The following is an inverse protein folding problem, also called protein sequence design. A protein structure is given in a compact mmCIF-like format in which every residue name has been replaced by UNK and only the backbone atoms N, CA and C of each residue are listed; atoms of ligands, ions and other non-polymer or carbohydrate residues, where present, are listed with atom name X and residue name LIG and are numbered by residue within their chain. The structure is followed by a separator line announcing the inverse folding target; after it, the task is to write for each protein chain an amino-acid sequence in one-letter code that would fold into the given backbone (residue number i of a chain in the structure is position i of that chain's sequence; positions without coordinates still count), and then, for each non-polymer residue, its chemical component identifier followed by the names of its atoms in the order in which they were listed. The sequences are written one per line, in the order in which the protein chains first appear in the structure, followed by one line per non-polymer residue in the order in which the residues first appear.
data_IF_991145434194
#
_entry.id   IF_991145434194
#
_cell.length_a   1.000
_cell.length_b   1.000
_cell.length_c   1.000
_cell.angle_alpha   90.00
_cell.angle_beta   90.00
_cell.angle_gamma   90.00
#
_symmetry.space_group_name_H-M   'P 1'
#
loop_
_entity.id
_entity.type
_entity.pdbx_description
1 polymer ?
#
# COMPACT_ATOMS: atom_id res chain seq x y z
N UNK A 1 7.44 -34.86 30.08
CA UNK A 1 8.10 -33.76 30.84
C UNK A 1 7.92 -32.78 29.90
N UNK A 2 7.68 -31.84 29.81
CA UNK A 2 7.21 -30.83 28.90
C UNK A 2 8.13 -29.47 29.50
N UNK A 3 9.81 -28.98 28.70
CA UNK A 3 10.04 -27.67 29.52
C UNK A 3 9.49 -26.36 29.48
N UNK A 4 8.53 -25.98 29.08
CA UNK A 4 7.92 -24.79 28.74
C UNK A 4 7.16 -24.60 29.35
N UNK A 5 7.80 -23.03 29.93
CA UNK A 5 7.40 -22.83 31.13
C UNK A 5 5.69 -22.07 30.52
N UNK A 6 4.44 -22.54 31.27
CA UNK A 6 3.14 -22.25 30.97
C UNK A 6 3.33 -20.42 31.31
N UNK A 7 4.21 -20.16 31.42
CA UNK A 7 3.78 -18.34 31.05
C UNK A 7 5.19 -17.58 30.83
N UNK A 8 5.46 -17.48 29.70
CA UNK A 8 6.50 -16.68 29.13
C UNK A 8 6.44 -15.56 29.69
N UNK A 9 7.45 -15.06 30.91
CA UNK A 9 7.38 -13.32 31.44
C UNK A 9 8.06 -12.11 29.87
N UNK A 10 6.76 -11.81 29.59
CA UNK A 10 6.63 -10.11 28.49
C UNK A 10 7.93 -9.72 28.95
N UNK A 11 9.07 -9.75 27.81
CA UNK A 11 9.95 -9.30 27.78
C UNK A 11 9.89 -7.24 28.12
N UNK A 12 10.95 -7.28 28.78
CA UNK A 12 10.62 -5.52 29.20
C UNK A 12 11.23 -4.64 28.33
N UNK A 13 11.23 -3.53 27.84
CA UNK A 13 11.47 -2.66 27.33
C UNK A 13 12.46 -2.45 26.29
N UNK A 14 13.54 -2.39 27.75
CA UNK A 14 15.19 -2.65 27.43
C UNK A 14 15.47 -3.78 26.37
N UNK A 15 14.76 -4.47 26.37
CA UNK A 15 15.12 -5.57 25.59
C UNK A 15 14.59 -5.61 24.41
N UNK A 16 13.60 -4.85 24.11
CA UNK A 16 13.25 -3.90 22.50
C UNK A 16 14.02 -3.18 22.34
N UNK A 17 14.58 -2.26 22.43
CA UNK A 17 15.37 -1.47 22.70
C UNK A 17 16.57 -1.59 21.83
N UNK A 18 17.56 -2.44 22.71
CA UNK A 18 18.35 -3.68 22.36
C UNK A 18 18.60 -4.37 21.09
N UNK A 19 17.56 -4.88 20.77
CA UNK A 19 17.26 -5.35 19.39
C UNK A 19 16.66 -4.55 18.83
N UNK A 20 16.19 -3.18 18.60
CA UNK A 20 16.36 -2.31 17.61
C UNK A 20 17.26 -1.43 17.13
N UNK A 21 18.31 -1.27 18.46
CA UNK A 21 19.85 -0.83 18.36
C UNK A 21 20.71 -1.95 17.27
N UNK A 22 20.70 -3.22 17.74
CA UNK A 22 20.74 -4.32 16.70
C UNK A 22 20.29 -4.31 15.05
N UNK A 23 19.22 -3.84 15.29
CA UNK A 23 18.79 -3.54 13.76
C UNK A 23 19.53 -2.44 13.12
N UNK A 24 19.60 -1.41 13.88
CA UNK A 24 19.81 -0.26 13.23
C UNK A 24 21.86 0.42 13.33
N UNK A 25 21.92 0.00 14.49
CA UNK A 25 23.39 0.09 14.73
C UNK A 25 24.59 -0.40 13.71
N UNK A 26 24.35 -1.79 13.68
CA UNK A 26 25.44 -2.69 13.51
C UNK A 26 25.69 -2.78 12.14
N UNK A 27 26.80 -3.09 11.25
CA UNK A 27 27.44 -3.46 10.11
C UNK A 27 27.44 -4.71 9.43
N UNK A 28 26.82 -5.59 10.86
CA UNK A 28 26.29 -6.89 10.35
C UNK A 28 25.25 -7.60 9.51
N UNK A 29 25.41 -8.02 8.16
CA UNK A 29 23.99 -8.46 7.80
C UNK A 29 23.28 -9.95 8.72
N UNK A 30 23.80 -10.53 9.44
CA UNK A 30 23.59 -11.73 10.09
C UNK A 30 23.09 -10.84 11.63
N UNK A 31 23.63 -10.03 12.16
CA UNK A 31 22.71 -9.09 13.65
C UNK A 31 21.73 -8.87 12.92
N UNK A 32 21.32 -7.81 12.19
CA UNK A 32 20.21 -7.27 11.35
C UNK A 32 19.08 -8.30 11.30
N UNK A 33 19.07 -9.25 10.58
CA UNK A 33 18.83 -10.61 10.17
C UNK A 33 18.17 -11.06 11.32
N UNK A 34 19.19 -11.43 12.36
CA UNK A 34 18.65 -12.30 13.32
C UNK A 34 18.16 -11.68 14.91
N UNK A 35 18.09 -9.91 14.57
CA UNK A 35 17.92 -8.71 15.72
C UNK A 35 16.00 -8.70 15.41
N UNK A 36 15.93 -8.93 13.57
CA UNK A 36 14.20 -8.41 13.34
C UNK A 36 13.60 -10.21 13.44
N UNK A 37 14.13 -11.05 13.16
CA UNK A 37 13.79 -11.87 13.44
C UNK A 37 13.07 -12.25 14.97
N UNK A 38 14.14 -12.06 15.81
CA UNK A 38 14.09 -12.26 17.24
C UNK A 38 12.67 -11.31 17.72
N UNK A 39 12.62 -9.86 16.83
CA UNK A 39 11.56 -9.03 17.17
C UNK A 39 10.19 -9.59 16.79
N UNK A 40 10.61 -10.07 15.45
CA UNK A 40 8.91 -10.65 14.69
C UNK A 40 8.60 -11.79 15.93
N UNK A 41 9.27 -13.01 16.12
CA UNK A 41 8.70 -13.85 16.80
C UNK A 41 8.76 -13.61 18.60
N UNK A 42 9.03 -12.49 19.31
CA UNK A 42 8.55 -11.92 19.95
C UNK A 42 7.66 -11.00 20.12
N UNK A 43 7.11 -10.57 19.29
CA UNK A 43 5.72 -9.90 18.79
C UNK A 43 4.56 -11.04 18.64
N UNK A 44 5.06 -12.29 17.97
CA UNK A 44 4.02 -12.97 17.82
C UNK A 44 3.54 -14.03 19.16
N UNK A 45 4.68 -14.08 20.12
CA UNK A 45 4.58 -14.67 21.14
C UNK A 45 3.66 -13.86 22.43
N UNK A 46 4.03 -12.52 22.52
CA UNK A 46 3.77 -11.46 22.98
C UNK A 46 2.63 -10.49 21.91
N UNK A 47 1.79 -10.89 21.78
CA UNK A 47 0.93 -9.77 20.94
C UNK A 47 0.31 -8.61 22.28
N UNK A 48 0.58 -7.32 21.20
CA UNK A 48 0.11 -6.53 22.13
C UNK A 48 -1.35 -6.23 22.42
N UNK A 49 -2.19 -6.85 21.45
CA UNK A 49 -3.45 -7.05 21.83
C UNK A 49 -4.40 -8.54 21.70
N UNK A 50 -4.88 -9.14 21.92
CA UNK A 50 -5.60 -10.42 21.64
C UNK A 50 -6.97 -10.48 21.92
N UNK A 51 -7.56 -11.38 21.83
CA UNK A 51 -8.93 -11.64 21.41
C UNK A 51 -9.12 -13.17 22.36
N UNK A 52 -9.52 -12.73 23.37
CA UNK A 52 -10.20 -13.59 24.25
C UNK A 52 -11.23 -14.78 24.11
N UNK A 53 -11.61 -15.60 23.71
CA UNK A 53 -13.22 -16.02 23.83
C UNK A 53 -13.62 -16.44 24.66
N UNK A 54 -14.53 -15.78 26.00
CA UNK A 54 -15.42 -15.90 26.47
C UNK A 54 -17.02 -16.96 26.37
N UNK A 55 -17.00 -17.63 27.08
CA UNK A 55 -18.27 -18.38 26.79
C UNK A 55 -18.27 -19.99 26.14
N UNK A 56 -19.18 -20.91 26.64
CA UNK A 56 -19.20 -21.71 25.61
C UNK A 56 -20.26 -22.32 24.88
N UNK A 57 -19.92 -22.61 23.66
CA UNK A 57 -20.59 -23.14 22.74
C UNK A 57 -20.76 -22.46 21.46
N UNK A 58 -22.15 -21.85 20.98
CA UNK A 58 -22.48 -21.08 19.84
C UNK A 58 -22.50 -19.49 20.34
N UNK A 59 -21.99 -19.11 20.96
CA UNK A 59 -22.10 -17.57 21.46
C UNK A 59 -20.83 -17.26 22.74
N UNK A 60 -19.96 -17.02 21.43
CA UNK A 60 -18.63 -16.78 21.94
C UNK A 60 -18.89 -15.85 21.72
N UNK A 61 -18.86 -14.36 22.93
CA UNK A 61 -18.14 -13.40 23.23
C UNK A 61 -16.69 -13.48 22.93
N UNK A 62 -16.05 -12.38 22.09
CA UNK A 62 -14.69 -11.79 22.20
C UNK A 62 -14.53 -10.82 22.78
N UNK A 63 -13.60 -10.84 24.04
CA UNK A 63 -13.26 -9.71 24.98
C UNK A 63 -11.66 -9.54 24.44
N UNK A 64 -11.77 -8.17 24.44
CA UNK A 64 -10.26 -7.48 23.87
C UNK A 64 -9.16 -7.78 25.11
N UNK A 65 -8.17 -8.38 25.13
CA UNK A 65 -7.12 -7.78 25.83
C UNK A 65 -5.93 -7.60 25.74
N UNK A 66 -5.71 -6.28 26.22
CA UNK A 66 -4.58 -5.58 26.18
C UNK A 66 -3.51 -5.94 27.39
N UNK A 67 -2.07 -6.47 26.49
CA UNK A 67 -1.13 -6.72 27.27
C UNK A 67 -0.39 -5.49 28.10
N UNK A 68 -0.70 -5.43 29.36
CA UNK A 68 -0.58 -4.21 30.53
C UNK A 68 0.76 -4.16 30.13
N UNK A 69 1.67 -5.16 30.22
CA UNK A 69 3.59 -4.96 30.22
C UNK A 69 4.09 -4.67 29.01
N UNK A 70 2.76 -4.38 27.78
CA UNK A 70 3.69 -4.00 27.01
C UNK A 70 2.91 -2.83 25.84
N UNK A 71 2.54 -2.27 26.94
CA UNK A 71 1.70 -1.33 26.73
C UNK A 71 3.02 -0.03 26.27
N UNK A 72 4.35 -0.43 25.88
CA UNK A 72 5.20 0.90 25.52
C UNK A 72 4.89 1.16 24.10
N UNK A 73 4.77 2.13 23.72
CA UNK A 73 4.42 2.86 21.90
C UNK A 73 6.07 2.80 21.47
N UNK A 74 5.85 2.15 21.06
CA UNK A 74 7.87 2.12 19.59
C UNK A 74 7.75 3.74 19.02
N UNK A 75 6.90 4.46 19.00
CA UNK A 75 6.97 5.63 18.80
C UNK A 75 7.58 6.97 19.37
N UNK A 76 8.01 6.14 20.45
CA UNK A 76 8.96 7.24 21.59
C UNK A 76 10.43 6.78 21.51
N UNK A 77 11.19 6.44 20.36
CA UNK A 77 12.09 5.25 21.04
C UNK A 77 13.59 6.75 20.08
N UNK A 78 13.11 7.77 19.59
CA UNK A 78 13.68 8.43 19.09
C UNK A 78 14.73 9.52 20.34
N UNK A 79 15.17 8.87 21.07
CA UNK A 79 16.25 9.73 21.89
C UNK A 79 17.55 10.59 20.93
N UNK A 80 17.06 11.24 20.51
CA UNK A 80 17.75 12.00 19.76
C UNK A 80 19.44 12.73 20.39
N UNK A 81 20.12 12.19 20.85
CA UNK A 81 21.82 12.13 21.45
C UNK A 81 22.03 13.48 20.60
N UNK A 82 21.72 14.75 20.78
CA UNK A 82 21.77 15.81 20.65
C UNK A 82 23.26 15.83 19.56
N UNK A 83 24.39 15.10 19.62
CA UNK A 83 26.01 15.51 19.30
C UNK A 83 26.30 13.91 18.21
N UNK A 84 25.75 13.34 17.54
CA UNK A 84 25.98 12.27 16.82
C UNK A 84 25.23 12.70 15.35
N UNK A 85 26.06 12.37 14.34
CA UNK A 85 25.86 12.55 12.74
C UNK A 85 24.78 12.13 12.25
N UNK A 86 23.78 13.03 11.86
CA UNK A 86 22.02 12.48 11.30
C UNK A 86 22.19 11.63 10.16
N UNK A 87 23.19 11.35 9.33
CA UNK A 87 23.09 10.53 8.46
C UNK A 87 22.86 9.02 8.55
N UNK A 88 23.66 8.38 9.94
CA UNK A 88 23.63 7.04 9.87
C UNK A 88 22.69 6.18 10.74
N UNK A 89 21.51 6.89 10.96
CA UNK A 89 20.48 5.66 11.95
C UNK A 89 19.37 5.99 11.56
N UNK A 90 18.72 4.72 11.45
CA UNK A 90 17.48 4.50 10.63
C UNK A 90 16.42 4.90 11.74
N UNK A 91 15.56 5.94 11.85
CA UNK A 91 14.80 6.29 12.53
C UNK A 91 13.64 5.47 13.15
N UNK A 92 12.88 5.28 14.64
CA UNK A 92 11.59 4.75 14.84
C UNK A 92 10.28 5.10 14.55
N UNK A 93 10.66 6.60 14.64
CA UNK A 93 9.48 7.15 14.02
C UNK A 93 9.34 7.25 12.58
N UNK A 94 7.79 6.74 12.30
CA UNK A 94 7.53 6.27 10.85
C UNK A 94 7.33 7.78 10.25
N UNK A 95 7.22 8.85 10.34
CA UNK A 95 6.93 10.20 9.35
C UNK A 95 8.63 10.65 8.80
N UNK A 96 9.75 10.57 10.05
CA UNK A 96 11.19 10.40 9.65
C UNK A 96 11.45 9.74 8.95
N UNK A 97 11.08 8.28 9.18
CA UNK A 97 11.52 6.89 8.44
C UNK A 97 10.98 7.22 6.63
N UNK A 98 9.96 7.02 6.74
CA UNK A 98 9.71 7.37 5.21
C UNK A 98 9.97 8.52 4.53
N UNK A 99 10.07 9.76 5.14
CA UNK A 99 10.62 11.32 4.90
C UNK A 99 12.08 10.39 3.99
N UNK A 100 12.98 10.03 5.49
CA UNK A 100 14.17 9.94 4.77
C UNK A 100 14.16 8.13 3.30
N UNK A 101 13.54 7.32 3.66
CA UNK A 101 13.22 6.55 2.33
C UNK A 101 13.03 7.10 1.01
N UNK A 102 11.76 8.26 1.09
CA UNK A 102 11.29 9.21 0.11
C UNK A 102 12.58 9.77 -0.37
N UNK A 103 13.30 10.33 0.05
CA UNK A 103 14.47 11.77 0.18
C UNK A 103 15.87 10.49 -1.13
N UNK A 104 15.64 10.25 -0.23
CA UNK A 104 17.14 9.12 -0.69
C UNK A 104 16.92 8.60 -1.77
N UNK A 105 15.40 7.75 -2.05
CA UNK A 105 15.16 7.31 -3.30
C UNK A 105 14.75 8.47 -4.43
N UNK A 106 14.15 9.69 -3.92
CA UNK A 106 14.00 10.93 -4.95
C UNK A 106 15.71 11.74 -5.39
N UNK A 107 16.65 11.18 -5.22
CA UNK A 107 18.28 11.44 -4.70
C UNK A 107 17.80 12.80 -4.34
N UNK A 108 17.12 13.15 -3.92
CA UNK A 108 17.45 14.35 -2.85
C UNK A 108 18.37 14.94 -2.21
N UNK A 109 19.33 14.36 -1.70
CA UNK A 109 20.37 14.11 -0.38
C UNK A 109 21.08 15.43 -1.12
N UNK A 110 20.96 16.37 -2.03
CA UNK A 110 21.65 17.34 -2.37
C UNK A 110 20.91 18.76 -1.93
N UNK A 111 21.42 19.65 -1.39
CA UNK A 111 21.00 20.99 -0.70
C UNK A 111 20.32 20.88 1.05
N UNK A 112 20.96 20.04 1.64
CA UNK A 112 21.10 20.73 3.11
C UNK A 112 22.19 21.01 3.43
N UNK A 113 23.12 21.29 2.82
CA UNK A 113 24.48 21.92 3.44
C UNK A 113 24.19 23.54 3.11
N UNK A 114 24.53 23.79 4.35
CA UNK A 114 24.90 25.46 4.77
C UNK A 114 26.04 25.06 5.54
N UNK A 115 27.12 25.22 5.14
CA UNK A 115 28.04 24.90 5.57
C UNK A 115 29.12 24.07 5.14
N UNK A 116 30.71 24.62 5.24
CA UNK A 116 31.86 24.76 4.24
C UNK A 116 32.56 23.79 4.39
N UNK A 117 33.78 23.86 3.24
CA UNK A 117 34.79 22.82 3.26
C UNK A 117 34.37 21.27 2.61
N UNK A 118 35.06 21.40 1.53
CA UNK A 118 35.23 19.93 0.71
C UNK A 118 35.75 18.71 1.28
N UNK A 119 35.78 18.00 -0.19
CA UNK A 119 36.92 16.83 0.18
C UNK A 119 35.69 15.29 -0.10
N UNK A 120 36.12 15.39 -1.24
CA UNK A 120 35.76 13.70 -1.85
C UNK A 120 34.56 13.07 -1.95
N UNK A 121 33.87 13.66 -3.07
CA UNK A 121 32.94 12.65 -4.16
C UNK A 121 33.57 11.25 -4.33
N UNK A 122 33.19 10.27 -3.27
CA UNK A 122 33.19 9.18 -3.57
C UNK A 122 32.09 8.55 -3.32
N UNK A 123 32.11 7.46 -4.73
CA UNK A 123 31.00 6.97 -5.12
C UNK A 123 29.86 6.72 -4.74
N UNK A 124 28.69 7.38 -4.89
CA UNK A 124 27.09 7.01 -4.23
C UNK A 124 26.75 5.17 -4.65
N UNK A 125 27.56 4.76 -4.49
CA UNK A 125 27.17 3.73 -3.89
C UNK A 125 25.65 3.32 -2.99
N UNK A 126 24.23 3.49 -2.57
CA UNK A 126 23.61 2.90 -1.67
C UNK A 126 24.26 1.82 -1.25
N UNK A 127 24.63 2.06 0.36
CA UNK A 127 24.71 1.10 1.44
C UNK A 127 23.89 0.16 1.61
N UNK A 128 23.92 -1.41 0.49
CA UNK A 128 22.44 -2.59 0.58
C UNK A 128 22.32 -3.05 2.20
N UNK A 129 23.02 -2.68 2.80
CA UNK A 129 22.53 -3.09 4.65
C UNK A 129 22.03 -1.54 5.35
N UNK A 130 21.80 0.08 4.39
CA UNK A 130 21.01 0.59 5.09
C UNK A 130 19.48 0.48 4.37
N UNK A 131 19.75 0.26 3.23
CA UNK A 131 18.57 -0.02 2.51
C UNK A 131 17.48 -0.96 3.22
N UNK A 132 18.00 -2.56 3.87
CA UNK A 132 17.90 -3.66 4.27
C UNK A 132 17.34 -3.09 5.48
N UNK A 133 18.50 -1.95 6.23
CA UNK A 133 17.61 -2.01 7.49
C UNK A 133 16.74 -0.68 7.55
N UNK A 134 16.55 0.08 6.44
CA UNK A 134 15.10 1.12 6.53
C UNK A 134 13.79 -0.28 5.87
N UNK A 135 13.96 -0.93 5.27
CA UNK A 135 12.83 -1.50 4.97
C UNK A 135 12.67 -2.77 6.21
N UNK A 136 13.35 -3.19 6.74
CA UNK A 136 13.22 -3.82 7.86
C UNK A 136 12.52 -3.11 8.99
N UNK A 137 12.71 -1.99 9.02
CA UNK A 137 12.43 -1.51 10.25
C UNK A 137 10.23 -0.94 9.80
N UNK A 138 10.20 -0.28 8.14
CA UNK A 138 9.47 -0.06 7.68
C UNK A 138 8.36 -1.33 7.99
N UNK A 139 9.08 -2.61 7.64
CA UNK A 139 7.96 -3.63 7.59
C UNK A 139 7.92 -3.74 9.17
N UNK A 140 8.16 -3.92 9.97
CA UNK A 140 7.96 -4.48 11.34
C UNK A 140 7.26 -3.15 12.46
N UNK A 141 7.16 -1.70 11.54
CA UNK A 141 6.07 -0.86 11.68
C UNK A 141 5.10 -1.42 11.09
N UNK A 142 4.96 -1.59 10.34
CA UNK A 142 3.66 -1.57 9.03
C UNK A 142 3.20 -3.06 9.90
N UNK A 143 3.39 -4.28 10.25
CA UNK A 143 3.12 -5.14 10.57
C UNK A 143 2.48 -5.01 11.62
N UNK A 144 3.07 -4.14 12.86
CA UNK A 144 2.61 -3.90 14.01
C UNK A 144 0.97 -3.23 14.22
N UNK A 145 1.15 -2.05 12.73
CA UNK A 145 -0.31 -1.47 12.91
C UNK A 145 -1.24 -2.69 12.40
N UNK A 146 -1.07 -3.13 11.46
CA UNK A 146 -1.63 -4.30 10.92
C UNK A 146 -2.35 -5.20 11.69
N UNK A 147 -1.30 -5.63 12.71
CA UNK A 147 -1.58 -6.81 13.68
C UNK A 147 -2.72 -6.51 14.33
N UNK A 148 -2.30 -4.91 15.19
CA UNK A 148 -3.07 -4.66 16.50
C UNK A 148 -4.56 -4.49 15.64
N UNK A 149 -4.77 -3.52 14.08
CA UNK A 149 -6.05 -3.02 13.88
C UNK A 149 -6.73 -4.39 13.38
N UNK A 150 -6.59 -5.40 12.92
CA UNK A 150 -6.66 -6.67 12.34
C UNK A 150 -7.77 -7.62 13.64
N UNK A 151 -7.03 -7.27 15.26
CA UNK A 151 -7.43 -7.93 16.33
C UNK A 151 -8.49 -7.41 16.38
N UNK A 152 -8.35 -5.91 16.95
CA UNK A 152 -9.47 -4.93 17.04
C UNK A 152 -10.98 -4.95 16.30
N UNK A 153 -10.40 -4.91 14.65
CA UNK A 153 -11.50 -5.27 13.69
C UNK A 153 -12.63 -6.57 13.80
N UNK A 154 -11.32 -7.71 13.89
CA UNK A 154 -12.79 -8.96 14.26
C UNK A 154 -13.51 -8.46 15.51
N UNK A 155 -12.78 -8.06 17.15
CA UNK A 155 -13.68 -7.72 17.34
C UNK A 155 -14.94 -6.78 17.35
N UNK A 156 -14.85 -5.84 16.31
CA UNK A 156 -15.66 -4.91 15.67
C UNK A 156 -16.89 -5.64 15.17
N UNK A 157 -16.15 -6.82 14.18
CA UNK A 157 -17.06 -7.57 13.65
C UNK A 157 -17.91 -8.49 14.67
N UNK A 158 -17.47 -9.26 15.16
CA UNK A 158 -18.10 -9.71 16.51
C UNK A 158 -19.18 -9.45 17.16
N UNK A 159 -18.93 -8.15 18.05
CA UNK A 159 -19.62 -7.02 18.26
C UNK A 159 -19.87 -5.73 17.81
N UNK A 160 -20.70 -4.74 17.45
CA UNK A 160 -20.53 -3.96 16.54
C UNK A 160 -20.61 -2.79 17.65
N UNK A 161 -20.86 -2.91 19.00
CA UNK A 161 -20.87 -2.17 19.90
C UNK A 161 -19.26 -1.91 20.43
N UNK A 162 -18.60 -2.80 19.88
CA UNK A 162 -17.24 -2.39 20.04
C UNK A 162 -16.38 -1.34 18.92
N UNK A 163 -17.40 -0.42 18.23
CA UNK A 163 -16.50 0.77 17.27
C UNK A 163 -15.94 1.43 18.23
N UNK A 164 -15.30 1.44 19.56
CA UNK A 164 -14.70 2.62 20.44
C UNK A 164 -13.33 1.87 20.29
N UNK A 165 -13.31 0.43 19.98
CA UNK A 165 -12.28 -0.61 20.38
C UNK A 165 -10.72 -0.03 18.88
N UNK A 166 -11.79 -0.31 17.87
CA UNK A 166 -11.06 0.24 16.31
C UNK A 166 -10.70 1.72 16.33
N UNK A 167 -11.06 2.21 17.33
CA UNK A 167 -11.06 4.13 17.52
C UNK A 167 -9.18 4.09 18.12
N UNK A 168 -9.24 2.84 18.97
CA UNK A 168 -8.33 2.60 19.93
C UNK A 168 -7.38 1.77 19.39
N UNK A 169 -7.19 1.73 17.78
CA UNK A 169 -6.23 1.04 17.24
C UNK A 169 -4.90 1.73 17.35
N UNK A 170 -3.67 1.44 17.05
CA UNK A 170 -2.19 1.79 17.44
C UNK A 170 -2.49 2.54 15.93
N UNK A 171 -3.17 2.77 14.53
CA UNK A 171 -3.36 3.54 13.38
C UNK A 171 -4.11 4.61 13.93
N UNK A 172 -4.91 4.62 14.44
CA UNK A 172 -5.80 5.92 14.42
C UNK A 172 -5.43 6.56 15.46
N UNK A 173 -4.67 6.12 16.85
CA UNK A 173 -3.85 6.90 18.03
C UNK A 173 -2.67 7.62 16.90
N UNK A 174 -2.10 6.78 16.24
CA UNK A 174 -1.22 7.39 15.45
C UNK A 174 -1.01 8.79 14.51
N UNK A 175 -2.81 8.50 14.02
CA UNK A 175 -3.24 9.21 12.74
C UNK A 175 -3.79 10.86 13.99
N UNK A 176 -4.85 10.64 14.70
CA UNK A 176 -5.23 11.63 15.15
C UNK A 176 -4.56 12.60 16.20
N UNK A 177 -3.08 11.82 16.86
CA UNK A 177 -2.34 12.65 17.36
C UNK A 177 -1.38 13.79 16.44
N UNK A 178 -1.83 13.61 15.71
CA UNK A 178 -1.03 14.56 14.78
C UNK A 178 -1.67 15.75 13.71
N UNK A 179 -0.92 16.49 13.52
CA UNK A 179 -1.27 17.81 12.79
C UNK A 179 -1.35 17.44 11.37
N UNK A 180 -3.02 17.89 10.82
CA UNK A 180 -3.20 17.82 9.20
C UNK A 180 -1.68 17.60 8.02
N UNK A 181 -0.72 19.13 8.36
CA UNK A 181 0.26 18.86 7.83
C UNK A 181 1.21 17.61 7.56
N UNK A 182 1.42 17.20 8.93
CA UNK A 182 1.94 15.96 9.09
C UNK A 182 1.54 14.70 8.35
N UNK A 183 0.00 14.48 8.45
CA UNK A 183 -0.68 13.66 7.79
C UNK A 183 0.00 13.65 6.10
N UNK A 184 -0.78 14.70 5.86
CA UNK A 184 -0.49 15.41 4.14
C UNK A 184 1.15 14.75 4.09
N UNK A 185 1.79 15.24 4.75
CA UNK A 185 3.34 14.80 4.16
C UNK A 185 3.13 12.92 4.57
N UNK A 186 3.07 12.60 5.39
CA UNK A 186 3.51 11.15 5.26
C UNK A 186 2.23 10.86 4.03
N UNK A 187 1.42 10.73 3.80
CA UNK A 187 0.48 10.48 2.47
C UNK A 187 1.36 10.81 1.50
N UNK A 188 2.11 11.88 1.57
CA UNK A 188 2.50 12.34 -0.06
C UNK A 188 3.86 11.06 -0.02
N UNK A 189 4.69 10.91 0.99
CA UNK A 189 5.69 9.90 1.37
C UNK A 189 5.16 8.82 0.57
N UNK A 190 4.16 8.32 1.19
CA UNK A 190 3.73 6.71 0.93
C UNK A 190 3.53 6.67 -0.70
N UNK A 191 2.72 7.75 -1.12
CA UNK A 191 2.08 7.89 -2.72
C UNK A 191 3.26 8.00 -3.45
N UNK A 192 4.84 8.56 -3.12
CA UNK A 192 5.86 8.66 -3.88
C UNK A 192 6.79 7.32 -3.50
N UNK A 193 6.49 6.72 -2.56
CA UNK A 193 6.90 5.08 -2.67
C UNK A 193 6.13 4.15 -3.58
N UNK A 194 5.13 4.04 -3.70
CA UNK A 194 4.28 3.45 -4.41
C UNK A 194 4.49 3.77 -6.02
N UNK A 195 4.43 5.20 -6.53
CA UNK A 195 4.96 6.22 -7.67
C UNK A 195 5.99 4.82 -8.46
N UNK A 196 6.96 4.70 -7.56
CA UNK A 196 8.33 3.62 -8.49
C UNK A 196 8.05 2.63 -8.83
N UNK A 197 6.56 1.78 -8.87
CA UNK A 197 6.74 0.66 -9.23
C UNK A 197 6.34 0.49 -10.88
N UNK A 198 5.68 2.33 -11.27
CA UNK A 198 5.45 2.31 -12.88
C UNK A 198 7.08 2.74 -13.13
N UNK A 199 7.56 2.83 -12.62
CA UNK A 199 9.09 3.11 -13.44
C UNK A 199 9.91 1.59 -13.86
N UNK A 200 9.18 0.71 -13.28
CA UNK A 200 9.76 -0.85 -13.90
C UNK A 200 9.28 -1.65 -14.63
N UNK A 201 7.50 -1.24 -15.08
CA UNK A 201 7.24 -1.71 -16.42
C UNK A 201 7.70 -0.64 -17.26
N UNK A 202 7.81 0.53 -17.53
CA UNK A 202 8.31 1.23 -18.48
C UNK A 202 10.11 0.32 -19.03
N UNK A 203 10.76 -0.29 -18.01
CA UNK A 203 11.55 -0.67 -18.47
C UNK A 203 11.53 -2.07 -18.96
N UNK A 204 10.43 -3.15 -18.30
CA UNK A 204 10.05 -4.52 -19.03
C UNK A 204 9.59 -4.72 -20.30
N UNK A 205 8.57 -3.35 -20.91
CA UNK A 205 8.08 -3.86 -22.01
C UNK A 205 8.34 -3.88 -23.29
N UNK A 206 9.65 -4.13 -23.14
CA UNK A 206 10.50 -4.99 -24.50
C UNK A 206 9.54 -6.67 -24.67
N UNK A 207 8.24 -6.19 -24.95
CA UNK A 207 7.60 -7.37 -25.97
C UNK A 207 8.49 -7.86 -26.70
N UNK A 208 8.79 -9.50 -26.73
CA UNK A 208 9.09 -9.76 -27.81
C UNK A 208 8.23 -10.55 -28.83
N UNK A 209 7.90 -9.52 -29.72
CA UNK A 209 6.81 -9.72 -30.90
C UNK A 209 6.85 -11.07 -31.53
N UNK A 210 5.55 -11.38 -31.34
CA UNK A 210 4.99 -12.73 -32.19
C UNK A 210 5.05 -12.56 -33.33
N UNK A 211 6.26 -12.49 -33.95
CA UNK A 211 5.74 -12.86 -35.46
C UNK A 211 6.93 -13.75 -35.91
N UNK A 212 5.88 -15.80 -36.37
CA UNK A 212 6.07 -16.60 -37.28
C UNK A 212 7.15 -17.47 -37.08
N UNK A 213 6.71 -18.85 -36.60
CA UNK A 213 7.54 -20.24 -37.22
C UNK A 213 6.53 -20.66 -38.79
N UNK A 214 7.19 -21.46 -39.38
CA UNK A 214 8.87 -21.52 -39.20
C UNK A 214 8.83 -21.97 -40.98
N UNK A 215 10.47 -21.40 -41.29
CA UNK A 215 11.35 -22.02 -42.30
C UNK A 215 12.66 -22.44 -41.69
N UNK A 216 13.29 -23.76 -41.83
CA UNK A 216 14.48 -23.95 -42.12
C UNK A 216 14.35 -24.41 -43.58
N UNK A 217 15.40 -24.07 -44.44
CA UNK A 217 17.03 -24.61 -44.21
C UNK A 217 18.23 -24.23 -44.34
N UNK A 218 19.27 -25.24 -43.86
CA UNK A 218 20.67 -25.65 -44.31
C UNK A 218 21.89 -24.39 -43.99
N UNK A 219 22.48 -24.13 -42.84
CA UNK A 219 24.05 -24.54 -42.99
C UNK A 219 24.44 -24.52 -41.24
N UNK A 220 25.09 -24.94 -40.55
CA UNK A 220 25.82 -25.70 -40.81
C UNK A 220 27.22 -26.05 -40.01
N UNK A 221 26.99 -25.93 -38.89
CA UNK A 221 28.51 -25.49 -37.85
C UNK A 221 27.99 -26.18 -36.69
N UNK A 222 29.17 -26.71 -35.82
CA UNK A 222 28.64 -28.00 -35.07
C UNK A 222 28.35 -27.20 -33.39
N UNK A 223 27.91 -27.43 -32.38
CA UNK A 223 27.79 -27.13 -31.02
C UNK A 223 28.61 -27.80 -30.27
N UNK A 224 29.78 -26.71 -29.48
CA UNK A 224 30.70 -26.93 -28.48
C UNK A 224 31.09 -25.80 -28.24
N UNK A 225 30.58 -25.17 -27.31
CA UNK A 225 31.66 -23.94 -26.44
C UNK A 225 30.63 -22.66 -26.34
N UNK A 226 29.40 -22.70 -25.26
CA UNK A 226 29.42 -21.62 -24.72
C UNK A 226 28.17 -22.00 -23.69
N UNK A 227 28.32 -22.87 -22.98
CA UNK A 227 27.59 -22.77 -21.49
C UNK A 227 28.18 -22.45 -20.00
N UNK A 228 28.62 -21.25 -19.86
CA UNK A 228 29.19 -20.75 -19.28
C UNK A 228 27.83 -19.72 -18.78
N UNK A 229 26.78 -19.19 -18.11
CA UNK A 229 26.32 -18.10 -17.41
C UNK A 229 27.14 -17.11 -16.81
N UNK A 230 27.60 -16.36 -17.44
CA UNK A 230 28.91 -15.31 -15.89
C UNK A 230 28.08 -15.53 -14.58
N UNK A 231 28.59 -16.12 -13.41
CA UNK A 231 28.26 -15.84 -12.61
C UNK A 231 28.97 -14.80 -11.71
N UNK A 232 27.57 -13.63 -11.80
CA UNK A 232 27.16 -12.44 -10.68
C UNK A 232 25.97 -12.25 -10.44
N UNK A 233 25.94 -12.09 -9.13
CA UNK A 233 24.59 -12.17 -8.12
C UNK A 233 24.08 -13.67 -8.10
N UNK A 234 24.49 -13.87 -6.96
CA UNK A 234 23.73 -14.72 -6.11
C UNK A 234 22.20 -14.09 -5.79
N UNK A 235 21.44 -14.63 -5.43
CA UNK A 235 20.14 -13.50 -4.74
C UNK A 235 20.10 -13.99 -3.33
N UNK A 236 20.88 -13.13 -2.86
CA UNK A 236 21.11 -12.44 -1.06
C UNK A 236 20.31 -11.43 -0.93
N UNK A 237 19.13 -11.41 -0.68
CA UNK A 237 18.65 -10.33 -0.11
C UNK A 237 18.73 -8.83 -1.17
N UNK A 238 18.03 -8.86 -1.89
CA UNK A 238 18.22 -7.22 -2.69
C UNK A 238 16.84 -6.70 -2.66
N UNK A 239 16.77 -5.77 -1.36
CA UNK A 239 15.51 -5.02 -1.43
C UNK A 239 15.53 -4.47 -2.74
N UNK A 240 13.84 -4.31 -3.35
CA UNK A 240 13.76 -3.51 -4.31
C UNK A 240 12.62 -2.77 -4.19
N UNK A 241 12.13 -1.27 -4.86
CA UNK A 241 11.27 -0.52 -4.60
C UNK A 241 9.90 -1.00 -4.77
N UNK A 242 9.62 -2.09 -5.21
CA UNK A 242 8.23 -2.65 -5.48
C UNK A 242 8.19 -3.23 -3.90
N UNK A 243 9.40 -3.23 -3.43
CA UNK A 243 9.00 -4.13 -1.67
C UNK A 243 8.46 -2.73 -1.07
N UNK A 244 9.43 -1.92 -1.01
CA UNK A 244 8.64 -0.92 -0.54
C UNK A 244 7.29 -0.08 -0.54
N UNK A 245 7.51 -0.21 -1.83
CA UNK A 245 5.77 0.33 -2.54
C UNK A 245 4.33 -0.75 -1.95
N UNK A 246 4.65 -1.56 -2.09
CA UNK A 246 4.46 -2.92 -1.26
C UNK A 246 3.89 -2.59 0.51
N UNK A 247 4.99 -1.97 0.88
CA UNK A 247 4.54 -1.27 2.53
C UNK A 247 3.92 -0.62 2.94
N UNK A 248 4.33 0.62 1.40
CA UNK A 248 3.55 1.98 1.51
C UNK A 248 2.20 1.56 1.09
N UNK A 249 1.69 0.60 0.52
CA UNK A 249 0.64 0.36 -0.35
C UNK A 249 -0.62 -0.61 1.13
N UNK A 250 0.07 -1.08 1.68
CA UNK A 250 -0.61 -1.97 3.00
C UNK A 250 -0.42 -0.39 4.09
N UNK A 251 0.33 0.13 4.12
CA UNK A 251 0.17 1.27 5.38
C UNK A 251 -1.57 2.47 4.53
N UNK A 252 -1.35 2.52 3.45
CA UNK A 252 -2.29 3.27 2.83
C UNK A 252 -3.71 2.31 3.13
N UNK A 253 -3.66 1.13 2.90
CA UNK A 253 -4.96 0.67 2.79
C UNK A 253 -5.20 0.22 3.90
N UNK A 254 -4.76 0.23 5.60
CA UNK A 254 -5.61 0.40 6.79
C UNK A 254 -5.98 2.21 6.83
N UNK A 255 -5.58 2.66 5.94
CA UNK A 255 -5.69 3.95 6.39
C UNK A 255 -7.38 4.23 5.32
N UNK A 256 -7.54 3.45 4.93
CA UNK A 256 -8.77 3.54 3.92
C UNK A 256 -9.83 2.71 4.76
N UNK A 257 -9.21 1.52 5.39
CA UNK A 257 -10.13 0.82 5.76
C UNK A 257 -10.99 1.25 7.18
N UNK A 258 -10.06 2.39 7.93
CA UNK A 258 -10.70 3.16 8.76
C UNK A 258 -11.86 4.03 8.51
N UNK A 259 -11.54 4.40 7.57
CA UNK A 259 -12.84 5.44 6.74
C UNK A 259 -13.90 4.75 6.64
N UNK A 260 -13.69 3.01 6.25
CA UNK A 260 -14.79 2.30 5.93
C UNK A 260 -15.22 2.25 7.22
N UNK A 261 -14.99 1.56 8.59
CA UNK A 261 -15.60 1.16 9.74
C UNK A 261 -16.04 2.46 10.30
N UNK A 262 -15.57 3.70 10.25
CA UNK A 262 -16.10 5.18 10.54
C UNK A 262 -17.59 5.07 9.94
N UNK A 263 -18.05 4.78 8.70
CA UNK A 263 -19.03 4.67 8.10
C UNK A 263 -19.87 3.80 8.13
N UNK A 264 -19.73 2.86 8.55
CA UNK A 264 -20.30 1.46 9.14
C UNK A 264 -20.76 1.78 10.51
N UNK A 265 -19.76 1.97 11.13
CA UNK A 265 -20.02 2.51 12.70
C UNK A 265 -21.27 3.76 12.54
N UNK A 266 -20.90 4.82 12.00
CA UNK A 266 -22.03 5.74 11.75
C UNK A 266 -23.37 5.19 11.26
N UNK A 267 -23.57 4.49 10.13
CA UNK A 267 -24.98 4.39 9.58
C UNK A 267 -25.78 2.96 10.77
N UNK A 268 -24.83 1.95 11.75
CA UNK A 268 -25.74 1.48 12.45
C UNK A 268 -26.05 1.93 13.86
N UNK A 269 -25.34 3.08 14.35
CA UNK A 269 -25.31 3.30 15.69
C UNK A 269 -26.00 4.44 15.66
N UNK A 270 -25.86 5.57 14.66
CA UNK A 270 -26.40 6.64 14.50
C UNK A 270 -25.36 7.66 15.20
N UNK A 271 -25.13 9.36 14.16
CA UNK A 271 -24.47 10.36 14.63
C UNK A 271 -24.08 10.78 15.48
N UNK A 272 -25.02 10.14 17.09
CA UNK A 272 -25.46 10.92 18.04
C UNK A 272 -24.00 10.69 19.16
N UNK A 273 -23.09 9.71 18.97
CA UNK A 273 -21.67 10.21 19.55
C UNK A 273 -20.97 11.17 18.94
N UNK A 274 -21.06 12.02 19.15
CA UNK A 274 -20.16 12.99 18.41
C UNK A 274 -18.74 12.76 17.85
N UNK A 275 -18.67 11.38 17.06
CA UNK A 275 -17.56 11.14 16.65
C UNK A 275 -17.00 12.86 15.82
N UNK A 276 -15.33 12.99 16.37
CA UNK A 276 -15.01 14.34 15.74
C UNK A 276 -15.05 14.44 14.38
N UNK A 277 -15.51 15.17 13.86
CA UNK A 277 -16.36 15.17 12.72
C UNK A 277 -15.62 16.31 11.44
N UNK A 278 -13.92 16.44 11.92
CA UNK A 278 -13.50 17.54 10.98
C UNK A 278 -12.62 16.93 10.45
N UNK A 279 -11.88 15.59 10.17
CA UNK A 279 -11.17 15.14 9.66
C UNK A 279 -10.94 13.98 9.15
N UNK A 280 -10.92 13.46 8.17
CA UNK A 280 -10.28 12.28 7.22
C UNK A 280 -9.61 12.14 6.62
N UNK A 281 -8.42 11.37 6.93
CA UNK A 281 -6.82 10.95 6.00
C UNK A 281 -7.51 10.71 4.97
N UNK A 282 -8.61 10.09 4.60
CA UNK A 282 -9.12 10.10 2.96
C UNK A 282 -9.57 11.24 2.20
N UNK A 283 -10.01 11.93 2.73
CA UNK A 283 -10.18 13.27 2.08
C UNK A 283 -8.57 14.11 1.91
N UNK A 284 -7.72 14.00 2.95
CA UNK A 284 -6.33 14.65 2.46
C UNK A 284 -6.04 13.58 1.02
N UNK A 285 -6.02 12.87 1.12
CA UNK A 285 -5.96 11.82 -0.01
C UNK A 285 -6.47 11.63 -1.14
N UNK A 286 -7.70 12.52 -1.30
CA UNK A 286 -8.44 12.84 -2.19
C UNK A 286 -7.97 14.19 -3.05
N UNK A 287 -7.77 15.36 -2.05
CA UNK A 287 -7.51 16.37 -2.24
C UNK A 287 -5.48 16.37 -2.89
N UNK A 288 -4.97 15.19 -2.33
CA UNK A 288 -3.69 15.15 -2.96
C UNK A 288 -3.79 14.22 -4.47
N UNK A 289 -4.72 13.74 -4.75
CA UNK A 289 -4.63 12.84 -5.87
C UNK A 289 -5.32 13.95 -7.05
N UNK A 290 -6.03 15.25 -6.29
CA UNK A 290 -6.74 15.76 -7.48
C UNK A 290 -5.60 16.60 -8.02
N UNK A 291 -4.84 17.06 -6.90
CA UNK A 291 -3.72 17.82 -7.56
C UNK A 291 -2.52 17.19 -8.54
N UNK A 292 -2.55 15.89 -7.78
CA UNK A 292 -0.74 15.38 -8.06
C UNK A 292 -1.65 13.57 -8.76
N UNK A 293 -1.89 14.05 -10.11
CA UNK A 293 -3.20 12.63 -10.92
C UNK A 293 -1.98 11.80 -11.52
N UNK A 294 -0.95 12.05 -11.09
CA UNK A 294 0.83 11.29 -11.65
C UNK A 294 0.51 9.52 -10.25
N UNK A 295 -0.14 9.72 -9.24
CA UNK A 295 -0.18 8.82 -8.43
C UNK A 295 -0.95 7.76 -8.12
N UNK A 296 -2.61 8.25 -8.93
CA UNK A 296 -3.58 7.44 -9.26
C UNK A 296 -3.25 6.25 -10.13
N UNK A 297 -2.61 5.54 -11.14
CA UNK A 297 -2.27 4.54 -11.67
C UNK A 297 -1.58 3.52 -10.52
N UNK A 298 -0.39 4.21 -10.55
CA UNK A 298 0.66 3.60 -9.47
C UNK A 298 -0.23 3.08 -8.04
N UNK A 299 -1.29 3.97 -7.65
CA UNK A 299 -1.82 3.18 -6.32
C UNK A 299 -3.06 2.65 -6.67
N UNK A 300 -3.49 2.62 -7.86
CA UNK A 300 -4.50 1.10 -8.26
C UNK A 300 -4.00 0.38 -8.16
N UNK A 301 -3.00 0.14 -9.28
CA UNK A 301 -1.94 -1.20 -9.73
C UNK A 301 -1.34 -1.74 -8.41
N UNK A 302 -1.31 -0.81 -7.18
CA UNK A 302 -0.32 -1.70 -5.98
C UNK A 302 -1.70 -2.21 -4.58
N UNK A 303 -2.84 -1.35 -4.69
CA UNK A 303 -3.66 -2.03 -4.06
C UNK A 303 -3.82 -3.66 -4.10
N UNK A 304 -3.57 -4.32 -3.30
CA UNK A 304 -4.20 -5.70 -3.36
C UNK A 304 -6.17 -6.00 -3.28
N UNK A 305 -6.35 -5.15 -2.60
CA UNK A 305 -8.02 -5.22 -2.13
C UNK A 305 -8.65 -4.97 -3.28
N UNK A 306 -9.22 -5.39 -3.52
CA UNK A 306 -10.45 -4.99 -4.77
C UNK A 306 -11.59 -4.47 -4.66
N UNK A 307 -12.10 -4.70 -3.16
CA UNK A 307 -13.19 -3.84 -2.75
C UNK A 307 -12.74 -2.67 -2.30
N UNK A 308 -11.65 -2.68 -1.68
CA UNK A 308 -10.46 -0.94 -1.64
C UNK A 308 -10.72 -0.12 -2.46
N UNK A 309 -9.61 -0.98 -3.62
CA UNK A 309 -9.59 -0.35 -4.54
C UNK A 309 -11.11 0.34 -5.75
N UNK A 310 -11.87 -0.45 -5.58
CA UNK A 310 -13.01 0.34 -6.12
C UNK A 310 -13.90 1.43 -5.40
N UNK A 311 -13.66 0.87 -3.92
CA UNK A 311 -14.36 2.17 -3.00
C UNK A 311 -13.48 3.33 -2.97
N UNK A 312 -11.93 3.17 -3.57
CA UNK A 312 -11.66 4.78 -3.57
C UNK A 312 -11.64 5.16 -5.26
N UNK A 313 -11.79 4.50 -6.14
CA UNK A 313 -12.20 5.04 -7.34
C UNK A 313 -13.52 5.67 -6.99
N UNK A 314 -14.83 4.93 -6.55
CA UNK A 314 -15.92 6.17 -6.16
C UNK A 314 -15.77 7.16 -5.99
N UNK A 315 -14.98 7.23 -4.14
CA UNK A 315 -14.61 7.91 -3.58
C UNK A 315 -14.25 9.12 -4.50
N UNK A 316 -13.16 9.41 -5.23
CA UNK A 316 -12.88 9.89 -5.98
C UNK A 316 -13.47 10.75 -6.88
N UNK A 317 -14.31 9.80 -7.68
CA UNK A 317 -15.09 10.06 -8.70
C UNK A 317 -16.08 11.05 -7.95
N UNK A 318 -16.86 10.86 -6.88
CA UNK A 318 -17.99 11.52 -5.69
C UNK A 318 -17.43 12.49 -5.18
N UNK A 319 -15.99 12.73 -5.14
CA UNK A 319 -15.48 13.74 -4.57
C UNK A 319 -15.18 15.03 -5.39
N UNK A 320 -15.10 14.26 -6.75
CA UNK A 320 -14.69 15.44 -7.28
C UNK A 320 -15.66 15.89 -8.73
N UNK A 321 -16.77 15.20 -8.96
CA UNK A 321 -18.07 15.42 -9.69
C UNK A 321 -19.14 16.95 -9.43
N UNK A 322 -19.30 17.18 -10.07
CA UNK A 322 -20.25 18.27 -10.31
C UNK A 322 -21.44 17.68 -9.24
N UNK A 323 -22.74 18.83 -8.90
CA UNK A 323 -23.73 18.09 -7.76
C UNK A 323 -24.61 16.97 -8.49
N UNK A 324 -25.25 16.93 -9.97
CA UNK A 324 -26.36 16.20 -10.54
C UNK A 324 -25.32 15.00 -10.45
N UNK A 325 -24.32 14.77 -10.79
CA UNK A 325 -23.67 14.04 -11.05
C UNK A 325 -23.14 12.96 -10.02
N UNK A 326 -23.02 13.81 -8.79
CA UNK A 326 -22.34 13.47 -7.67
C UNK A 326 -23.60 12.55 -7.07
N UNK A 327 -24.64 12.74 -7.32
CA UNK A 327 -26.15 11.99 -6.98
C UNK A 327 -25.44 10.50 -8.02
N UNK A 328 -25.95 10.06 -8.81
CA UNK A 328 -25.90 8.73 -9.12
C UNK A 328 -24.52 7.82 -9.20
N UNK A 329 -23.25 8.69 -8.96
CA UNK A 329 -22.17 7.95 -8.71
C UNK A 329 -22.62 7.11 -7.43
N UNK A 330 -23.10 8.19 -6.24
CA UNK A 330 -23.33 7.72 -5.27
C UNK A 330 -24.38 5.78 -4.92
N UNK A 331 -24.54 6.07 -5.83
CA UNK A 331 -25.81 4.76 -6.08
C UNK A 331 -25.03 3.59 -6.83
N UNK A 332 -23.73 3.77 -7.55
CA UNK A 332 -22.78 2.88 -7.94
C UNK A 332 -22.34 2.10 -6.98
N UNK A 333 -22.68 0.23 -7.00
CA UNK A 333 -22.52 -0.88 -6.34
C UNK A 333 -21.27 -1.38 -6.52
N UNK A 334 -21.27 -1.41 -8.09
CA UNK A 334 -20.49 -2.40 -9.00
C UNK A 334 -19.98 -1.87 -10.47
N UNK A 335 -18.70 -2.35 -10.24
CA UNK A 335 -17.82 -1.88 -11.98
C UNK A 335 -18.73 -1.88 -12.92
N UNK A 336 -19.82 -2.82 -13.35
CA UNK A 336 -20.48 -2.58 -14.64
C UNK A 336 -21.67 -1.47 -14.51
N UNK A 337 -21.97 -1.02 -13.20
CA UNK A 337 -23.33 0.30 -13.21
C UNK A 337 -22.05 1.78 -13.20
N UNK A 338 -21.07 1.43 -13.12
CA UNK A 338 -19.87 2.38 -13.47
C UNK A 338 -19.97 2.86 -14.93
N UNK A 339 -19.35 1.60 -15.74
CA UNK A 339 -19.44 1.32 -17.01
C UNK A 339 -20.42 2.53 -17.84
N UNK A 340 -21.14 1.73 -17.10
CA UNK A 340 -23.01 2.14 -17.55
C UNK A 340 -23.11 3.66 -17.04
N UNK A 341 -23.09 4.31 -16.14
CA UNK A 341 -22.84 5.38 -15.65
C UNK A 341 -22.17 6.72 -16.57
N UNK A 342 -20.62 5.82 -17.24
CA UNK A 342 -19.77 6.74 -17.95
C UNK A 342 -20.20 7.03 -19.09
N UNK A 343 -21.17 5.96 -19.88
CA UNK A 343 -21.23 5.68 -21.37
C UNK A 343 -22.70 6.49 -21.20
N UNK A 344 -23.60 6.84 -19.95
CA UNK A 344 -24.53 7.55 -20.25
C UNK A 344 -24.60 9.43 -19.59
N UNK A 345 -23.32 9.39 -18.77
CA UNK A 345 -23.02 10.81 -18.30
C UNK A 345 -22.24 11.30 -18.91
N UNK A 346 -21.98 12.61 -19.15
CA UNK A 346 -21.10 13.19 -19.69
C UNK A 346 -19.94 13.61 -18.53
N UNK A 347 -18.81 12.70 -17.72
CA UNK A 347 -18.17 12.86 -17.09
C UNK A 347 -17.23 13.40 -17.31
N UNK A 348 -16.67 13.68 -18.51
CA UNK A 348 -16.00 13.71 -19.75
C UNK A 348 -15.56 15.47 -19.26
N UNK A 349 -16.99 16.02 -19.29
CA UNK A 349 -16.98 17.51 -18.76
C UNK A 349 -16.06 17.81 -17.94
N UNK A 350 -15.96 16.52 -16.59
CA UNK A 350 -15.66 17.31 -15.23
C UNK A 350 -14.53 16.50 -15.03
N UNK A 351 -13.81 15.43 -15.57
CA UNK A 351 -12.95 14.98 -15.23
C UNK A 351 -11.65 15.12 -16.43
N UNK A 352 -10.92 14.85 -16.21
CA UNK A 352 -9.53 15.04 -17.50
C UNK A 352 -9.69 13.01 -17.94
N UNK A 353 -9.50 13.21 -19.12
CA UNK A 353 -9.75 11.99 -20.13
C UNK A 353 -8.61 10.89 -19.21
N UNK A 354 -7.36 11.37 -19.23
CA UNK A 354 -5.99 9.98 -18.75
C UNK A 354 -6.95 9.57 -17.07
N UNK A 355 -7.18 10.19 -16.52
CA UNK A 355 -7.88 10.01 -14.72
C UNK A 355 -8.82 9.48 -15.22
N UNK A 356 -9.94 9.17 -16.15
CA UNK A 356 -10.87 8.50 -16.20
C UNK A 356 -10.93 7.29 -16.90
N UNK A 357 -9.71 7.00 -17.53
CA UNK A 357 -9.28 6.05 -18.49
C UNK A 357 -8.77 4.87 -17.41
N UNK A 358 -7.86 5.86 -16.57
CA UNK A 358 -7.14 5.01 -15.65
C UNK A 358 -8.23 4.41 -14.51
N UNK A 359 -9.32 5.41 -14.05
CA UNK A 359 -10.24 4.62 -13.34
C UNK A 359 -10.99 3.97 -13.89
N UNK A 360 -11.20 3.46 -15.08
CA UNK A 360 -11.99 2.69 -15.75
C UNK A 360 -11.16 1.55 -16.08
N UNK A 361 -10.23 1.25 -16.27
CA UNK A 361 -9.41 0.61 -16.55
C UNK A 361 -9.39 0.08 -14.91
N UNK A 362 -8.88 0.88 -13.69
CA UNK A 362 -8.62 -0.45 -12.69
C UNK A 362 -10.03 -0.92 -11.92
N UNK A 363 -11.19 0.05 -12.29
CA UNK A 363 -12.61 -0.99 -12.37
C UNK A 363 -12.91 -1.98 -12.56
N UNK A 364 -12.22 -1.98 -13.95
CA UNK A 364 -12.24 -3.59 -15.13
C UNK A 364 -11.15 -4.69 -14.39
N UNK A 365 -10.11 -3.66 -13.82
CA UNK A 365 -9.29 -5.10 -12.72
C UNK A 365 -10.39 -5.12 -11.78
N UNK A 366 -10.50 -4.91 -11.03
CA UNK A 366 -11.31 -4.88 -9.66
C UNK A 366 -11.98 -6.54 -10.23
N UNK A 367 -12.99 -5.80 -10.96
CA UNK A 367 -14.10 -6.77 -11.50
C UNK A 367 -13.64 -8.36 -12.33
N UNK A 368 -12.07 -7.90 -12.76
CA UNK A 368 -11.30 -9.71 -13.07
C UNK A 368 -10.86 -10.32 -11.82
N UNK A 369 -10.37 -9.48 -10.56
CA UNK A 369 -9.96 -10.21 -9.67
C UNK A 369 -10.95 -10.76 -8.49
N UNK A 370 -12.47 -9.88 -9.16
CA UNK A 370 -13.88 -10.32 -8.07
C UNK A 370 -14.70 -11.66 -8.87
N UNK A 371 -14.39 -11.65 -9.77
CA UNK A 371 -14.95 -12.36 -10.60
C UNK A 371 -14.18 -13.51 -11.66
N UNK A 372 -13.91 -15.06 -11.17
CA UNK A 372 -13.35 -15.98 -11.87
C UNK A 372 -13.85 -16.47 -13.02
N UNK A 373 -14.95 -16.21 -12.96
CA UNK A 373 -15.44 -17.54 -13.78
C UNK A 373 -16.16 -17.13 -15.10
N UNK A 374 -16.33 -18.11 -16.32
CA UNK A 374 -16.33 -17.50 -17.50
C UNK A 374 -17.78 -17.65 -17.66
N UNK A 375 -18.60 -16.55 -17.53
CA UNK A 375 -20.38 -16.71 -17.64
C UNK A 375 -20.57 -15.55 -18.73
N UNK A 376 -21.62 -15.75 -19.28
CA UNK A 376 -22.62 -14.78 -19.97
C UNK A 376 -22.06 -12.95 -19.21
N UNK A 377 -22.05 -12.92 -17.72
CA UNK A 377 -21.81 -11.61 -17.00
C UNK A 377 -20.45 -11.48 -17.44
N UNK A 378 -19.62 -11.45 -17.82
CA UNK A 378 -18.26 -11.68 -18.32
C UNK A 378 -18.33 -10.59 -19.71
N UNK A 379 -18.70 -11.33 -19.98
CA UNK A 379 -19.22 -11.02 -21.88
C UNK A 379 -19.99 -9.76 -22.03
N UNK A 380 -20.94 -9.44 -21.31
CA UNK A 380 -21.89 -8.14 -20.77
C UNK A 380 -20.91 -7.34 -20.33
N UNK A 381 -20.33 -7.14 -19.03
CA UNK A 381 -19.21 -6.37 -18.72
C UNK A 381 -18.49 -6.00 -19.17
N UNK A 382 -17.65 -6.74 -19.72
CA UNK A 382 -16.75 -6.27 -21.28
C UNK A 382 -17.09 -5.60 -22.46
N UNK A 383 -18.23 -5.76 -22.40
CA UNK A 383 -19.18 -4.99 -23.64
C UNK A 383 -19.38 -3.66 -22.81
N UNK A 384 -19.96 -3.54 -21.13
CA UNK A 384 -20.01 -1.96 -20.65
C UNK A 384 -18.50 -1.60 -20.87
N UNK A 385 -17.64 -2.26 -20.78
CA UNK A 385 -16.46 -1.72 -20.46
C UNK A 385 -16.28 -0.59 -21.79
N UNK A 386 -16.36 -1.59 -22.82
CA UNK A 386 -16.52 -1.06 -24.52
C UNK A 386 -16.61 0.15 -24.78
N UNK A 387 -17.73 -0.40 -24.72
CA UNK A 387 -18.75 1.02 -24.90
C UNK A 387 -18.53 2.16 -24.40
N UNK A 388 -18.37 2.58 -22.95
CA UNK A 388 -17.72 3.22 -22.32
C UNK A 388 -16.50 3.56 -22.67
N UNK A 389 -15.67 3.32 -23.05
CA UNK A 389 -14.32 3.16 -23.33
C UNK A 389 -14.25 4.21 -24.46
N UNK A 390 -15.42 3.71 -25.43
CA UNK A 390 -15.48 3.90 -26.86
C UNK A 390 -16.16 5.43 -27.00
N UNK A 391 -17.13 5.80 -26.07
CA UNK A 391 -17.95 6.79 -25.79
C UNK A 391 -16.89 8.05 -25.19
N UNK A 392 -15.81 7.50 -24.59
CA UNK A 392 -14.95 8.62 -23.67
C UNK A 392 -14.01 9.08 -24.93
N UNK A 393 -13.41 7.78 -25.69
CA UNK A 393 -12.79 8.38 -26.84
C UNK A 393 -13.52 8.98 -27.98
N UNK A 394 -14.36 8.59 -28.38
CA UNK A 394 -15.27 9.41 -29.40
C UNK A 394 -15.49 11.11 -29.08
N UNK A 395 -16.02 11.45 -27.55
CA UNK A 395 -16.22 12.36 -27.05
C UNK A 395 -14.68 13.68 -26.77
N UNK A 396 -13.71 13.08 -26.44
CA UNK A 396 -13.05 13.37 -25.99
C UNK A 396 -11.36 13.76 -27.49
N UNK A 397 -11.78 12.95 -28.34
CA UNK A 397 -10.58 12.90 -29.65
C UNK A 397 -9.16 12.83 -29.46
N UNK A 398 -9.65 11.78 -27.74
CA UNK A 398 -7.74 11.81 -27.04
C UNK A 398 -7.15 10.79 -28.28
N UNK A 399 -5.97 11.67 -28.90
CA UNK A 399 -4.77 10.93 -29.49
C UNK A 399 -4.14 9.94 -29.06
N UNK A 400 -4.25 10.07 -27.48
CA UNK A 400 -3.42 8.94 -26.84
C UNK A 400 -3.72 8.15 -26.03
N UNK A 401 -3.98 7.08 -26.26
CA UNK A 401 -4.67 6.38 -24.60
C UNK A 401 -3.78 6.18 -23.82
N UNK A 402 -4.03 5.90 -22.21
CA UNK A 402 -2.73 5.31 -21.81
C UNK A 402 -3.00 4.19 -21.87
N UNK A 403 -1.81 3.68 -21.34
CA UNK A 403 -1.06 2.16 -21.28
C UNK A 403 -2.23 1.41 -20.91
N UNK A 404 -1.86 1.43 -19.08
CA UNK A 404 -2.79 0.67 -18.91
C UNK A 404 -4.26 0.45 -18.85
N UNK A 405 -5.21 1.46 -19.82
CA UNK A 405 -6.36 1.16 -20.52
C UNK A 405 -6.21 0.50 -21.66
N UNK A 406 -5.62 0.69 -21.90
CA UNK A 406 -4.95 -0.20 -23.41
C UNK A 406 -4.75 -1.40 -23.62
N UNK A 407 -4.32 -1.89 -22.46
CA UNK A 407 -4.19 -3.10 -21.57
C UNK A 407 -5.55 -3.83 -21.25
N UNK A 408 -6.18 -2.77 -20.52
CA UNK A 408 -7.41 -3.50 -20.24
C UNK A 408 -8.13 -3.83 -21.27
N UNK A 409 -8.50 -2.80 -22.59
CA UNK A 409 -9.60 -3.12 -23.70
C UNK A 409 -8.98 -4.37 -24.43
N UNK A 410 -7.34 -4.68 -24.49
CA UNK A 410 -6.84 -5.58 -25.32
C UNK A 410 -7.65 -7.36 -24.46
N UNK A 411 -7.41 -6.48 -23.19
CA UNK A 411 -8.42 -7.87 -22.64
C UNK A 411 -9.64 -8.20 -22.60
N UNK A 412 -10.35 -7.39 -22.61
CA UNK A 412 -11.67 -7.22 -22.83
C UNK A 412 -12.01 -7.80 -23.98
N UNK A 413 -11.50 -7.44 -25.13
CA UNK A 413 -11.23 -7.87 -26.34
C UNK A 413 -11.38 -9.50 -26.21
N UNK A 414 -10.05 -10.05 -25.54
CA UNK A 414 -9.77 -11.82 -25.74
C UNK A 414 -10.93 -12.15 -25.49
N UNK A 415 -11.44 -11.18 -23.89
CA UNK A 415 -12.41 -12.29 -23.15
C UNK A 415 -13.63 -12.72 -23.84
N UNK A 416 -13.95 -11.20 -24.25
CA UNK A 416 -15.00 -12.14 -25.04
C UNK A 416 -15.31 -12.92 -26.08
N UNK A 417 -14.37 -12.68 -26.90
CA UNK A 417 -13.98 -13.85 -28.08
C UNK A 417 -13.78 -15.28 -27.62
N UNK A 418 -13.38 -15.26 -26.79
CA UNK A 418 -13.45 -16.89 -25.61
C UNK A 418 -14.87 -17.10 -25.01
#
# INVERSE_FOLDING_TARGET
MSVVPDVAVVPAKDVYEKILSGIQETKSLWVIVASYRLLHDLDLRHPQVTLKATGAGKSKVYELVDNKEQVWSPFKFATQKANEKPFTRVTTDLYSLLENIADELDGRQESKKKGDFGVDSASKNEDPLNRLVQFLMLRWLVSLFESDLRVRHQAFQGNPENSELVQESLIFRFLMGQKNVKIKELITNLLRLIARVDKLDDLNDGIPELRGQPERPDSGVDPTTSLLPSASSSPVFSVTDADFAHLAATFLSMILELEDFKALSDSKFGAARRSVSIWSPVEILMGILQYWKVYLCPLLQTLENPQLKFNLILKYLVTHAPGNTKKQLREISTPKNLFDCVSNVNLHKSFDPHVLQVLLAGAFQVFLETHTSHDAHLREVCRSFQVAFNTLDAKMKCEVTHHTARCALVMAHTLQVS
#
